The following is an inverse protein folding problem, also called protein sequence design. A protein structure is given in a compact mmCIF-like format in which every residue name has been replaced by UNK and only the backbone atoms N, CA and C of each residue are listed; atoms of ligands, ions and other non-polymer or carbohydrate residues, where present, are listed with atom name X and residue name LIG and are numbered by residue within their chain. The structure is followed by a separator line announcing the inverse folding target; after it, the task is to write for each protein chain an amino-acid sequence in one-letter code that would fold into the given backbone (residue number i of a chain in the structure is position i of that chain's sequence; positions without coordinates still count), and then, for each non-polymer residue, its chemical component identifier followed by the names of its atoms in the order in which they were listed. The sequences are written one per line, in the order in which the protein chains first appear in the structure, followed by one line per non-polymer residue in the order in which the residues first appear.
data_IF_608737453348
#
_entry.id   IF_608737453348
#
_cell.length_a   1.000
_cell.length_b   1.000
_cell.length_c   1.000
_cell.angle_alpha   90.00
_cell.angle_beta   90.00
_cell.angle_gamma   90.00
#
_symmetry.space_group_name_H-M   'P 1'
#
loop_
_entity.id
_entity.type
_entity.pdbx_description
1 polymer ?
#
# COMPACT_ATOMS: atom_id res chain seq x y z
N UNK A 1 61.00 22.80 39.34
CA UNK A 1 59.78 23.95 38.56
C UNK A 1 59.86 23.88 37.42
N UNK A 2 61.43 23.80 36.14
CA UNK A 2 61.18 23.81 34.64
C UNK A 2 60.33 22.26 34.44
N UNK A 3 60.33 21.63 34.54
CA UNK A 3 59.73 19.82 34.70
C UNK A 3 58.22 20.20 34.34
N UNK A 4 57.85 20.97 35.30
CA UNK A 4 56.02 20.72 35.87
C UNK A 4 55.46 21.43 34.98
N UNK A 5 56.04 23.13 35.03
CA UNK A 5 55.78 23.63 33.65
C UNK A 5 55.41 22.74 31.92
N UNK A 6 56.40 22.30 31.84
CA UNK A 6 56.60 21.57 30.34
C UNK A 6 55.54 20.41 30.27
N UNK A 7 55.41 19.58 31.38
CA UNK A 7 54.05 19.04 31.80
C UNK A 7 52.73 19.51 31.53
N UNK A 8 52.40 20.52 32.06
CA UNK A 8 50.72 21.29 32.06
C UNK A 8 51.11 21.36 30.50
N UNK A 9 52.32 22.25 29.45
CA UNK A 9 52.01 22.79 28.33
C UNK A 9 51.53 21.70 27.40
N UNK A 10 52.32 20.55 27.65
CA UNK A 10 51.91 19.36 26.87
C UNK A 10 50.49 19.20 27.08
N UNK A 11 49.70 19.13 28.00
CA UNK A 11 48.76 18.58 28.60
C UNK A 11 47.92 19.90 27.93
N UNK A 12 48.11 20.95 27.88
CA UNK A 12 47.35 22.17 27.27
C UNK A 12 47.41 21.58 25.77
N UNK A 13 48.37 21.31 24.92
CA UNK A 13 47.85 21.17 23.98
C UNK A 13 47.45 19.96 23.16
N UNK A 14 47.35 18.78 24.29
CA UNK A 14 46.59 17.75 24.29
C UNK A 14 45.09 17.84 24.23
N UNK A 15 44.70 18.60 24.88
CA UNK A 15 43.78 18.55 25.76
C UNK A 15 42.91 19.65 24.54
N UNK A 16 43.48 21.19 24.04
CA UNK A 16 43.31 21.75 22.94
C UNK A 16 43.13 20.82 21.48
N UNK A 17 43.89 20.13 21.07
CA UNK A 17 43.50 19.19 19.99
C UNK A 17 42.39 17.83 20.57
N UNK A 18 42.43 17.19 21.40
CA UNK A 18 40.81 16.44 21.78
C UNK A 18 39.86 17.16 21.61
N UNK A 19 39.53 18.98 21.72
CA UNK A 19 38.39 19.68 21.79
C UNK A 19 38.41 20.08 20.55
N UNK A 20 39.38 19.98 19.60
CA UNK A 20 38.76 20.36 18.38
C UNK A 20 38.32 19.33 17.76
N UNK A 21 39.27 18.08 17.84
CA UNK A 21 38.19 16.73 17.13
C UNK A 21 37.11 16.71 17.79
N UNK A 22 36.83 16.63 19.14
CA UNK A 22 35.19 16.53 19.77
C UNK A 22 33.96 17.62 18.87
N UNK A 23 34.68 18.71 18.61
CA UNK A 23 33.86 19.97 17.74
C UNK A 23 33.78 19.40 16.48
N UNK A 24 34.37 18.90 15.73
CA UNK A 24 34.56 18.49 14.06
C UNK A 24 33.45 17.26 14.34
N UNK A 25 33.81 16.47 15.74
CA UNK A 25 32.69 15.40 15.02
C UNK A 25 31.14 15.62 15.57
N UNK A 26 30.83 16.64 16.85
CA UNK A 26 29.89 16.63 16.74
C UNK A 26 29.60 17.90 15.46
N UNK A 27 29.58 18.49 15.08
CA UNK A 27 29.10 19.32 13.53
C UNK A 27 29.52 17.88 12.55
N UNK A 28 29.91 17.29 12.59
CA UNK A 28 29.51 16.24 11.16
C UNK A 28 28.80 15.42 11.67
N UNK A 29 28.37 14.90 12.75
CA UNK A 29 26.96 14.06 13.25
C UNK A 29 26.18 14.78 13.16
N UNK A 30 25.65 16.60 13.53
CA UNK A 30 24.92 17.32 13.22
C UNK A 30 24.54 17.29 11.26
N UNK A 31 25.39 17.51 10.67
CA UNK A 31 25.18 17.44 9.53
C UNK A 31 24.57 16.30 9.19
N UNK A 32 25.07 14.55 9.35
CA UNK A 32 24.68 13.52 8.93
C UNK A 32 23.11 13.41 9.75
N UNK A 33 22.55 13.95 10.49
CA UNK A 33 21.52 13.74 11.51
C UNK A 33 20.59 14.83 10.39
N UNK A 34 20.64 15.77 10.00
CA UNK A 34 19.90 16.56 8.95
C UNK A 34 19.63 15.94 7.68
N UNK A 35 20.54 15.00 7.08
CA UNK A 35 20.53 14.48 5.81
C UNK A 35 19.71 13.15 6.60
N UNK A 36 19.58 12.94 7.10
CA UNK A 36 18.94 11.14 7.12
C UNK A 36 17.58 11.37 7.31
N UNK A 37 17.16 12.82 8.05
CA UNK A 37 15.92 13.01 8.29
C UNK A 37 15.27 13.53 7.45
N UNK A 38 15.95 14.47 6.22
CA UNK A 38 15.36 14.85 5.23
C UNK A 38 15.33 13.35 4.02
N UNK A 39 16.25 12.31 4.19
CA UNK A 39 16.11 11.13 3.20
C UNK A 39 14.80 10.10 3.95
N UNK A 40 14.29 10.46 5.34
CA UNK A 40 13.53 9.76 5.61
C UNK A 40 12.36 10.04 5.06
N UNK A 41 12.19 11.71 5.75
CA UNK A 41 10.63 12.36 5.14
C UNK A 41 10.41 11.98 3.60
N UNK A 42 11.33 12.32 2.65
CA UNK A 42 11.19 11.66 1.37
C UNK A 42 10.95 10.59 1.13
N UNK A 43 11.71 9.13 1.47
CA UNK A 43 10.82 8.32 1.83
C UNK A 43 9.54 7.66 2.22
N UNK A 44 9.38 8.16 3.43
CA UNK A 44 7.84 8.49 3.55
C UNK A 44 6.85 8.89 2.63
N UNK A 45 7.04 9.95 2.30
CA UNK A 45 6.37 10.89 1.42
C UNK A 45 6.09 9.97 -0.14
N UNK A 46 7.34 9.04 -0.69
CA UNK A 46 7.14 8.85 -1.92
C UNK A 46 6.62 6.96 -1.26
N UNK A 47 6.20 6.67 -0.13
CA UNK A 47 5.72 5.17 0.02
C UNK A 47 4.10 5.45 0.35
N UNK A 48 3.88 7.06 0.90
CA UNK A 48 2.76 7.51 1.06
C UNK A 48 1.84 7.98 -0.39
N UNK A 49 2.72 8.33 -1.06
CA UNK A 49 1.94 8.75 -2.68
C UNK A 49 1.86 7.09 -2.92
N UNK A 50 2.74 6.16 -2.71
CA UNK A 50 2.40 5.06 -3.90
C UNK A 50 1.58 4.19 -3.32
N UNK A 51 1.48 4.18 -1.86
CA UNK A 51 -0.09 3.92 -0.87
C UNK A 51 -1.34 4.61 -1.59
N UNK A 52 -1.43 5.82 -1.50
CA UNK A 52 -2.56 6.42 -1.95
C UNK A 52 -2.96 6.02 -3.58
N UNK A 53 -1.73 5.80 -4.74
CA UNK A 53 -2.02 5.55 -5.85
C UNK A 53 -2.49 3.91 -6.44
N UNK A 54 -2.30 3.25 -5.91
CA UNK A 54 -2.56 1.88 -5.13
C UNK A 54 -4.18 1.77 -4.68
N UNK A 55 -4.91 2.68 -3.44
CA UNK A 55 -5.77 2.56 -2.94
C UNK A 55 -6.75 3.12 -4.58
N UNK A 56 -6.58 4.25 -5.26
CA UNK A 56 -7.14 4.94 -6.31
C UNK A 56 -6.84 3.62 -7.65
N UNK A 57 -6.21 2.46 -7.69
CA UNK A 57 -6.27 1.82 -8.46
C UNK A 57 -7.33 0.44 -7.85
N UNK A 58 -6.85 0.13 -6.76
CA UNK A 58 -8.28 -1.13 -6.13
C UNK A 58 -9.35 -0.17 -6.30
N UNK A 59 -10.03 1.27 -6.64
CA UNK A 59 -11.10 1.52 -6.42
C UNK A 59 -11.74 1.29 -8.04
N UNK A 60 -10.29 1.34 -9.00
CA UNK A 60 -10.90 0.90 -10.36
C UNK A 60 -11.23 -0.83 -10.88
N UNK A 61 -10.22 -1.65 -9.81
CA UNK A 61 -10.80 -2.55 -9.92
C UNK A 61 -12.18 -2.79 -9.30
N UNK A 62 -12.80 -1.90 -7.78
CA UNK A 62 -13.85 -2.05 -7.70
C UNK A 62 -15.58 -2.04 -8.31
N UNK A 63 -14.78 -0.97 -9.02
CA UNK A 63 -15.77 -0.09 -10.71
C UNK A 63 -15.34 -1.58 -11.47
N UNK A 64 -14.56 -1.63 -12.16
CA UNK A 64 -14.82 -2.77 -12.90
C UNK A 64 -15.54 -4.20 -12.54
N UNK A 65 -15.36 -4.45 -11.40
CA UNK A 65 -15.84 -5.69 -10.52
C UNK A 65 -17.39 -5.76 -9.95
N UNK A 66 -18.00 -4.43 -9.99
CA UNK A 66 -19.42 -3.94 -10.25
C UNK A 66 -20.07 -4.34 -11.70
N UNK A 67 -19.25 -3.34 -12.43
CA UNK A 67 -19.83 -3.03 -13.96
C UNK A 67 -19.91 -4.55 -14.31
N UNK A 68 -19.08 -5.67 -14.12
CA UNK A 68 -19.06 -7.10 -14.41
C UNK A 68 -19.87 -7.43 -13.76
N UNK A 69 -20.25 -7.44 -12.47
CA UNK A 69 -21.54 -8.07 -11.92
C UNK A 69 -22.65 -7.87 -12.59
N UNK A 70 -22.90 -6.46 -13.09
CA UNK A 70 -24.21 -5.62 -14.16
C UNK A 70 -24.32 -6.22 -15.24
N UNK A 71 -22.73 -6.21 -16.00
CA UNK A 71 -23.52 -7.21 -17.00
C UNK A 71 -23.34 -8.54 -17.37
N UNK A 72 -23.09 -9.06 -16.16
CA UNK A 72 -23.61 -10.81 -15.89
C UNK A 72 -25.24 -10.71 -15.56
N UNK A 73 -25.61 -10.18 -14.80
CA UNK A 73 -26.83 -9.79 -14.24
C UNK A 73 -28.27 -9.52 -16.19
N UNK A 74 -27.33 -8.52 -16.51
CA UNK A 74 -28.11 -8.34 -18.16
C UNK A 74 -27.92 -9.79 -18.63
N UNK A 75 -26.87 -10.34 -18.60
CA UNK A 75 -26.75 -11.92 -19.50
C UNK A 75 -27.54 -12.77 -19.08
N UNK A 76 -27.56 -12.77 -17.80
CA UNK A 76 -28.66 -14.32 -17.04
C UNK A 76 -30.31 -13.79 -17.18
N UNK A 77 -30.45 -12.07 -17.07
CA UNK A 77 -31.95 -12.06 -17.91
C UNK A 77 -32.38 -12.70 -19.15
N UNK A 78 -31.17 -12.20 -20.25
CA UNK A 78 -31.45 -12.47 -21.75
C UNK A 78 -31.58 -14.18 -22.03
N UNK A 79 -30.63 -14.66 -21.09
CA UNK A 79 -30.63 -15.90 -20.88
C UNK A 79 -31.95 -16.64 -20.47
N UNK A 80 -32.74 -16.09 -19.55
CA UNK A 80 -33.84 -16.86 -19.08
C UNK A 80 -35.29 -16.33 -20.16
N UNK A 81 -34.92 -15.19 -20.93
CA UNK A 81 -36.04 -15.12 -21.85
C UNK A 81 -35.82 -15.72 -22.85
N UNK A 82 -34.17 -16.31 -23.54
CA UNK A 82 -34.05 -17.32 -24.38
C UNK A 82 -34.89 -18.23 -24.34
N UNK A 83 -34.55 -19.21 -23.01
CA UNK A 83 -34.77 -20.16 -22.20
C UNK A 83 -36.29 -20.39 -22.46
N UNK A 84 -37.28 -19.43 -22.29
CA UNK A 84 -38.23 -19.17 -21.93
C UNK A 84 -39.12 -19.48 -23.56
N UNK A 85 -38.59 -18.47 -24.45
CA UNK A 85 -38.97 -18.97 -25.92
C UNK A 85 -38.47 -19.95 -26.24
N UNK A 86 -37.46 -20.30 -26.32
CA UNK A 86 -37.44 -22.00 -26.69
C UNK A 86 -38.92 -23.11 -25.83
N UNK A 87 -38.40 -22.68 -24.63
CA UNK A 87 -40.11 -23.27 -23.98
C UNK A 87 -41.19 -23.53 -25.19
N UNK A 88 -41.68 -22.47 -24.71
CA UNK A 88 -42.96 -21.91 -25.69
C UNK A 88 -42.24 -22.58 -27.15
N UNK A 89 -41.55 -22.41 -28.28
CA UNK A 89 -41.43 -23.15 -29.58
C UNK A 89 -41.28 -24.69 -29.04
N UNK A 90 -40.99 -25.12 -28.05
CA UNK A 90 -41.43 -26.52 -28.43
C UNK A 90 -42.64 -27.29 -27.89
N UNK A 91 -43.12 -26.16 -26.94
CA UNK A 91 -44.59 -26.41 -26.79
C UNK A 91 -45.77 -26.36 -28.20
N UNK A 92 -45.05 -25.22 -28.93
CA UNK A 92 -46.07 -25.39 -30.31
C UNK A 92 -45.82 -26.80 -31.13
N UNK A 93 -44.50 -26.78 -31.48
CA UNK A 93 -43.72 -28.25 -31.85
C UNK A 93 -44.90 -29.08 -31.64
N UNK A 94 -44.75 -29.76 -30.00
CA UNK A 94 -45.50 -30.56 -29.64
C UNK A 94 -46.90 -30.48 -30.20
N UNK A 95 -47.50 -29.43 -29.65
CA UNK A 95 -49.07 -29.09 -30.04
C UNK A 95 -49.16 -29.63 -31.49
N UNK A 96 -48.42 -29.42 -32.57
CA UNK A 96 -48.20 -29.09 -33.74
C UNK A 96 -48.09 -30.93 -34.32
N UNK A 97 -47.34 -31.62 -33.37
CA UNK A 97 -47.08 -32.82 -33.65
C UNK A 97 -48.34 -33.89 -32.97
N UNK A 98 -48.85 -33.21 -32.18
CA UNK A 98 -50.64 -33.83 -32.02
C UNK A 98 -51.57 -33.43 -33.15
N UNK A 99 -51.62 -32.69 -33.89
CA UNK A 99 -52.35 -32.68 -35.16
C UNK A 99 -51.98 -33.78 -35.78
N UNK A 100 -50.66 -34.07 -36.49
CA UNK A 100 -50.40 -35.00 -37.49
C UNK A 100 -50.65 -36.41 -36.42
N UNK A 101 -51.29 -36.48 -35.44
CA UNK A 101 -51.53 -37.97 -34.85
C UNK A 101 -52.92 -38.29 -35.14
N UNK A 102 -53.31 -38.55 -36.50
CA UNK A 102 -54.45 -39.18 -36.78
C UNK A 102 -54.48 -40.30 -37.20
N UNK A 103 -55.92 -40.88 -37.20
CA UNK A 103 -55.44 -42.18 -37.53
C UNK A 103 -56.81 -42.35 -38.57
N UNK A 104 -56.34 -43.10 -39.85
CA UNK A 104 -57.48 -43.08 -40.67
C UNK A 104 -58.17 -44.71 -40.16
N UNK A 105 -59.92 -44.32 -39.96
CA UNK A 105 -60.46 -45.25 -39.24
C UNK A 105 -60.49 -46.89 -40.06
N UNK A 106 -60.96 -46.69 -41.50
CA UNK A 106 -60.65 -47.50 -42.46
C UNK A 106 -59.63 -48.64 -42.68
N UNK A 107 -58.22 -48.05 -42.55
CA UNK A 107 -57.33 -48.71 -42.88
C UNK A 107 -56.80 -48.92 -41.45
N UNK A 108 -56.69 -48.23 -40.56
CA UNK A 108 -55.98 -48.49 -39.09
C UNK A 108 -54.95 -48.04 -39.23
N UNK A 109 -54.54 -47.26 -40.36
CA UNK A 109 -53.04 -46.57 -40.80
C UNK A 109 -52.99 -45.41 -40.06
N UNK A 110 -51.45 -44.72 -39.46
CA UNK A 110 -51.63 -43.47 -39.09
C UNK A 110 -50.35 -42.84 -40.23
N UNK A 111 -50.54 -42.30 -41.46
CA UNK A 111 -50.02 -41.72 -42.88
C UNK A 111 -48.64 -40.96 -41.89
N UNK A 112 -48.33 -40.01 -41.05
CA UNK A 112 -48.23 -38.90 -40.74
C UNK A 112 -47.42 -39.41 -39.05
N UNK A 113 -47.19 -40.82 -39.17
CA UNK A 113 -46.68 -41.11 -37.55
C UNK A 113 -44.99 -40.66 -37.92
N UNK A 114 -44.23 -40.76 -38.73
CA UNK A 114 -42.70 -40.76 -38.87
C UNK A 114 -42.70 -38.95 -38.68
N UNK A 115 -43.60 -38.24 -39.00
CA UNK A 115 -43.76 -37.02 -39.06
C UNK A 115 -43.98 -36.30 -37.36
N UNK A 116 -44.73 -37.07 -36.72
CA UNK A 116 -45.18 -37.08 -35.59
C UNK A 116 -43.79 -37.03 -34.46
N UNK A 117 -43.12 -38.03 -34.92
CA UNK A 117 -42.61 -38.51 -33.84
C UNK A 117 -41.20 -37.77 -34.08
N UNK A 118 -40.86 -37.03 -35.59
CA UNK A 118 -40.01 -36.42 -35.70
C UNK A 118 -39.60 -34.43 -34.96
N UNK A 119 -41.33 -34.60 -34.79
CA UNK A 119 -41.68 -32.85 -34.14
C UNK A 119 -41.70 -33.33 -32.95
N UNK A 120 -41.97 -34.30 -32.11
CA UNK A 120 -41.87 -34.69 -30.76
C UNK A 120 -40.30 -35.00 -30.30
N UNK A 121 -39.62 -35.78 -31.05
CA UNK A 121 -37.92 -35.48 -31.03
C UNK A 121 -37.48 -34.14 -30.88
N UNK A 122 -38.00 -33.21 -31.36
CA UNK A 122 -37.17 -31.83 -31.75
C UNK A 122 -38.14 -30.96 -30.43
N UNK A 123 -39.23 -31.26 -30.23
CA UNK A 123 -39.47 -30.59 -29.05
C UNK A 123 -38.65 -31.10 -27.70
N UNK A 124 -38.33 -32.23 -27.54
CA UNK A 124 -37.53 -33.01 -26.88
C UNK A 124 -36.29 -32.74 -26.80
N UNK A 125 -35.27 -32.27 -27.69
CA UNK A 125 -34.13 -31.69 -27.92
C UNK A 125 -34.26 -30.00 -27.91
N UNK A 126 -35.50 -29.42 -27.97
CA UNK A 126 -35.68 -28.10 -27.59
C UNK A 126 -35.73 -27.64 -26.20
N UNK A 127 -36.41 -28.60 -25.35
CA UNK A 127 -36.51 -28.59 -23.72
C UNK A 127 -35.27 -28.73 -23.21
N UNK A 128 -34.06 -29.70 -23.69
CA UNK A 128 -32.98 -30.17 -22.99
C UNK A 128 -32.07 -28.71 -23.07
N UNK A 129 -31.81 -28.11 -24.32
CA UNK A 129 -31.28 -26.74 -24.48
C UNK A 129 -31.82 -25.84 -23.44
N UNK A 130 -33.08 -25.65 -23.00
CA UNK A 130 -33.41 -24.94 -22.30
C UNK A 130 -32.91 -25.25 -20.93
N UNK A 131 -33.29 -26.47 -20.82
CA UNK A 131 -32.41 -26.93 -19.36
C UNK A 131 -30.59 -26.50 -19.05
N UNK A 132 -30.23 -26.37 -20.08
CA UNK A 132 -28.80 -26.21 -20.56
C UNK A 132 -28.34 -25.04 -20.27
N UNK A 133 -29.06 -23.71 -20.91
CA UNK A 133 -29.42 -22.61 -20.63
C UNK A 133 -29.48 -21.79 -19.61
N UNK A 134 -30.41 -22.81 -18.62
CA UNK A 134 -31.23 -22.25 -17.36
C UNK A 134 -29.69 -22.41 -16.54
N UNK A 135 -29.41 -23.86 -16.85
CA UNK A 135 -27.84 -23.79 -15.58
C UNK A 135 -26.79 -23.27 -16.30
N UNK A 136 -26.75 -23.01 -17.38
CA UNK A 136 -25.48 -21.30 -17.31
C UNK A 136 -25.92 -20.21 -16.92
N UNK A 137 -27.51 -19.96 -16.62
CA UNK A 137 -27.85 -18.64 -15.99
C UNK A 137 -27.58 -18.94 -14.64
N UNK A 138 -27.57 -20.10 -14.23
CA UNK A 138 -27.50 -20.34 -12.61
C UNK A 138 -26.17 -19.92 -12.40
N UNK A 139 -25.20 -20.37 -13.34
CA UNK A 139 -23.70 -20.31 -13.24
C UNK A 139 -22.96 -18.59 -13.17
N UNK A 140 -23.74 -18.17 -14.10
CA UNK A 140 -23.48 -17.09 -14.37
C UNK A 140 -23.92 -16.08 -12.96
N UNK A 141 -25.26 -16.48 -12.43
CA UNK A 141 -25.47 -15.43 -11.45
C UNK A 141 -24.67 -15.83 -10.54
N UNK A 142 -24.11 -16.93 -10.06
CA UNK A 142 -22.87 -17.65 -9.24
C UNK A 142 -21.86 -16.70 -9.07
N UNK A 143 -21.24 -16.43 -10.59
CA UNK A 143 -20.11 -15.40 -11.01
C UNK A 143 -20.20 -14.02 -10.51
N UNK A 144 -21.63 -13.51 -10.59
CA UNK A 144 -22.13 -11.90 -10.76
C UNK A 144 -21.93 -11.98 -8.97
N UNK A 145 -22.46 -12.62 -8.30
CA UNK A 145 -22.71 -12.89 -6.82
C UNK A 145 -20.31 -12.73 -6.59
N UNK A 146 -19.65 -13.67 -6.57
CA UNK A 146 -18.47 -14.12 -6.44
C UNK A 146 -17.55 -12.17 -7.06
N UNK A 147 -18.29 -11.86 -8.32
CA UNK A 147 -17.64 -10.30 -7.90
C UNK A 147 -18.10 -9.55 -7.81
N UNK A 148 -19.70 -9.45 -6.60
CA UNK A 148 -20.05 -8.22 -5.93
C UNK A 148 -19.10 -8.16 -4.53
N UNK A 149 -18.50 -10.04 -4.37
CA UNK A 149 -17.77 -9.80 -3.08
C UNK A 149 -16.58 -9.71 -3.08
N UNK A 150 -16.06 -9.53 -4.23
CA UNK A 150 -14.57 -9.55 -4.71
C UNK A 150 -14.01 -7.54 -4.55
N UNK A 151 -15.53 -7.11 -5.48
CA UNK A 151 -15.58 -5.47 -5.56
C UNK A 151 -15.84 -4.91 -3.61
N UNK A 152 -16.42 -5.35 -3.18
CA UNK A 152 -16.91 -5.52 -1.42
C UNK A 152 -15.24 -5.53 -0.95
N UNK A 153 -14.67 -6.76 -0.87
CA UNK A 153 -13.68 -6.76 0.14
C UNK A 153 -12.23 -5.55 -1.40
N UNK A 154 -12.18 -5.63 -1.92
CA UNK A 154 -11.66 -4.54 -2.89
C UNK A 154 -11.51 -3.38 -2.66
N UNK A 155 -13.04 -3.29 -1.91
CA UNK A 155 -13.42 -1.53 -1.49
C UNK A 155 -12.68 -1.57 0.01
N UNK A 156 -13.29 -2.48 0.31
CA UNK A 156 -12.32 -2.27 2.18
C UNK A 156 -10.91 -2.40 2.14
N UNK A 157 -10.28 -3.26 1.05
CA UNK A 157 -8.77 -2.98 1.53
C UNK A 157 -8.05 -1.37 0.36
N UNK A 158 -9.07 -0.90 -0.48
CA UNK A 158 -8.68 0.23 -0.88
C UNK A 158 -8.71 1.73 0.36
N UNK A 159 -9.77 1.09 1.09
CA UNK A 159 -10.19 2.33 2.24
C UNK A 159 -9.00 1.95 3.48
N UNK A 160 -8.46 0.87 3.48
CA UNK A 160 -7.28 0.69 4.28
C UNK A 160 -6.30 1.30 4.08
N UNK A 161 -6.10 1.14 2.65
CA UNK A 161 -4.72 1.70 1.94
C UNK A 161 -4.62 3.42 2.14
N UNK A 162 -5.74 4.17 1.96
CA UNK A 162 -5.95 5.27 2.10
C UNK A 162 -5.76 5.57 3.70
N UNK A 163 -6.27 5.10 4.35
CA UNK A 163 -6.18 4.98 6.23
C UNK A 163 -4.68 5.18 6.20
N UNK A 164 -3.48 4.37 5.32
CA UNK A 164 -2.26 3.92 5.74
C UNK A 164 -1.70 4.82 5.29
N UNK A 165 -1.70 5.13 4.20
CA UNK A 165 -1.46 6.84 3.14
C UNK A 165 -1.58 7.59 4.37
N UNK A 166 -2.23 8.33 4.50
CA UNK A 166 -2.82 9.41 5.38
C UNK A 166 -1.95 9.68 6.68
N UNK A 167 -1.63 8.15 7.46
CA UNK A 167 -1.21 8.33 8.25
C UNK A 167 0.44 8.36 8.14
N UNK A 168 0.92 7.64 7.11
CA UNK A 168 2.51 7.96 6.79
C UNK A 168 2.43 9.19 6.30
N UNK A 169 1.56 10.04 5.47
CA UNK A 169 1.61 11.72 5.17
C UNK A 169 1.82 12.44 6.38
N UNK A 170 0.89 12.04 7.38
CA UNK A 170 0.80 12.90 8.74
C UNK A 170 2.37 12.98 9.25
N UNK A 171 3.09 11.30 9.31
CA UNK A 171 4.17 11.40 9.84
C UNK A 171 5.66 12.17 9.22
N UNK A 172 5.24 12.34 7.98
CA UNK A 172 6.12 12.73 6.72
C UNK A 172 6.25 14.26 7.31
N UNK A 173 4.90 14.73 7.08
CA UNK A 173 4.73 16.63 7.18
C UNK A 173 4.38 17.16 8.32
N UNK A 174 3.91 16.11 9.60
CA UNK A 174 3.61 16.33 10.92
C UNK A 174 5.12 17.15 12.27
N UNK A 175 5.03 18.23 12.66
CA UNK A 175 6.09 18.52 12.93
C UNK A 175 6.14 18.67 14.34
N UNK A 176 5.27 17.07 14.59
CA UNK A 176 5.65 16.60 16.13
C UNK A 176 5.04 15.48 16.63
N UNK A 177 4.16 14.84 15.60
CA UNK A 177 3.33 13.14 15.38
C UNK A 177 4.23 12.15 15.64
N UNK A 178 5.49 12.02 15.15
CA UNK A 178 6.33 11.02 15.36
C UNK A 178 7.85 10.86 16.46
N UNK A 179 8.16 9.89 16.93
CA UNK A 179 9.28 10.03 17.58
C UNK A 179 10.27 10.16 16.79
N UNK A 180 10.38 10.21 15.67
CA UNK A 180 11.52 10.77 15.01
C UNK A 180 12.17 12.23 15.20
N UNK A 181 11.26 13.32 14.64
CA UNK A 181 12.04 14.51 15.43
C UNK A 181 11.92 14.63 16.84
N UNK A 182 11.38 13.67 17.62
CA UNK A 182 11.83 14.10 19.31
C UNK A 182 13.40 13.61 19.59
N UNK A 183 13.24 12.19 19.08
CA UNK A 183 14.69 11.61 18.78
C UNK A 183 15.77 12.42 18.46
N UNK A 184 15.35 13.18 17.09
CA UNK A 184 16.82 14.15 16.54
C UNK A 184 17.00 15.45 17.35
N UNK A 185 15.56 16.12 18.18
CA UNK A 185 15.94 16.88 19.13
C UNK A 185 16.41 16.50 20.27
N UNK A 186 16.41 15.47 20.72
CA UNK A 186 16.96 15.25 21.71
C UNK A 186 18.74 14.94 21.81
N UNK A 187 19.25 14.19 20.15
CA UNK A 187 20.22 13.99 19.98
C UNK A 187 20.91 15.28 19.55
N UNK A 188 20.21 16.30 19.01
CA UNK A 188 20.62 17.71 18.82
C UNK A 188 21.14 18.51 20.00
N UNK A 189 20.44 18.32 21.00
CA UNK A 189 20.51 18.81 22.29
C UNK A 189 21.75 18.12 23.31
N UNK A 190 22.12 17.12 23.04
CA UNK A 190 23.23 16.02 23.48
C UNK A 190 24.15 16.88 22.61
N UNK A 191 24.20 16.78 21.46
CA UNK A 191 24.98 17.71 20.68
C UNK A 191 25.78 18.92 20.67
N UNK A 192 24.81 19.72 21.15
CA UNK A 192 24.88 21.49 21.36
C UNK A 192 25.83 21.16 22.80
N UNK A 193 25.36 20.11 23.78
CA UNK A 193 26.02 19.94 25.20
C UNK A 193 27.45 19.56 25.01
N UNK A 194 27.27 18.72 24.02
CA UNK A 194 28.81 18.47 23.61
C UNK A 194 29.68 19.32 23.47
N UNK A 195 29.29 20.19 22.34
CA UNK A 195 30.17 21.97 21.94
C UNK A 195 30.50 22.05 23.03
N UNK A 196 29.60 22.99 24.03
CA UNK A 196 29.47 23.63 24.83
C UNK A 196 31.09 23.17 26.31
N UNK A 197 30.63 21.54 26.39
CA UNK A 197 31.74 21.17 27.13
C UNK A 197 33.00 21.13 26.56
N UNK A 198 33.17 21.04 25.03
CA UNK A 198 34.53 21.49 24.53
C UNK A 198 34.72 22.46 24.52
N UNK A 199 33.93 23.37 24.24
CA UNK A 199 34.74 25.04 24.53
C UNK A 199 35.02 25.41 25.91
N UNK A 200 34.65 24.57 26.87
CA UNK A 200 34.79 24.87 28.23
C UNK A 200 36.21 24.34 28.35
N UNK A 201 36.09 23.42 28.03
CA UNK A 201 37.61 22.59 28.21
C UNK A 201 38.83 23.57 27.60
N UNK A 202 38.59 23.76 25.92
CA UNK A 202 39.01 24.61 25.44
C UNK A 202 39.65 26.34 26.06
N UNK A 203 38.39 26.79 26.87
CA UNK A 203 38.76 28.36 27.51
C UNK A 203 39.85 27.75 28.71
N UNK A 204 39.13 26.63 29.07
CA UNK A 204 40.09 26.38 30.68
C UNK A 204 41.64 26.00 30.10
N UNK A 205 42.28 25.49 29.23
CA UNK A 205 43.48 25.27 28.68
C UNK A 205 43.94 26.14 28.09
N UNK A 206 43.26 27.13 27.38
CA UNK A 206 43.98 28.48 27.37
C UNK A 206 44.22 29.04 28.27
N UNK A 207 43.58 29.27 29.55
CA UNK A 207 43.35 29.85 30.95
C UNK A 207 44.70 29.55 31.65
N UNK A 208 44.96 27.79 31.38
CA UNK A 208 46.06 27.16 32.19
C UNK A 208 47.28 27.79 31.16
N UNK A 209 47.38 27.92 30.32
CA UNK A 209 48.46 28.36 29.24
C UNK A 209 48.72 29.68 29.40
N UNK A 210 48.17 30.80 29.43
CA UNK A 210 48.04 32.28 29.93
C UNK A 210 48.53 32.42 31.71
N UNK A 211 48.17 31.14 32.51
CA UNK A 211 49.15 31.49 34.08
C UNK A 211 50.27 31.03 33.82
N UNK A 212 50.28 29.57 33.14
CA UNK A 212 51.41 29.45 32.96
C UNK A 212 52.76 30.06 32.60
N UNK A 213 52.55 30.51 31.68
CA UNK A 213 53.42 31.76 30.56
C UNK A 213 53.41 32.85 31.25
N UNK A 214 52.82 32.93 32.42
CA UNK A 214 52.71 34.58 33.44
C UNK A 214 53.60 34.41 34.51
N UNK A 215 53.56 33.12 35.19
CA UNK A 215 54.70 32.70 36.53
C UNK A 215 55.52 32.61 35.39
N UNK A 216 55.88 32.02 34.29
CA UNK A 216 57.67 31.78 33.95
C UNK A 216 58.04 33.41 33.52
N UNK A 217 57.50 34.55 33.21
CA UNK A 217 57.78 35.61 33.17
C UNK A 217 58.31 36.28 34.71
N UNK A 218 57.09 36.33 35.71
CA UNK A 218 57.60 36.61 36.72
C UNK A 218 58.79 35.65 37.26
N UNK A 219 59.03 34.74 37.27
CA UNK A 219 60.20 33.61 37.66
C UNK A 219 61.39 34.01 37.47
N UNK A 220 61.83 35.06 35.70
CA UNK A 220 62.34 35.04 35.10
C UNK A 220 63.20 36.51 35.71
N UNK A 221 62.07 37.76 36.20
CA UNK A 221 62.25 39.14 36.60
C UNK A 221 62.88 38.55 38.23
N UNK A 222 62.42 37.74 38.86
CA UNK A 222 63.24 37.50 40.07
C UNK A 222 64.70 37.02 40.10
N UNK A 223 64.76 36.43 38.98
CA UNK A 223 65.95 35.90 39.20
C UNK A 223 67.78 36.50 38.25
N UNK A 224 67.41 37.80 37.99
CA UNK A 224 67.88 38.66 37.65
C UNK A 224 67.74 40.22 38.39
#
# INVERSE_FOLDING_TARGET
MRRWLDVVRVFTVLATVVAFIGISISVYAWRQIDRAQAEAQQQLRLIGHTAAQSSQALRSVTDASTQGATTIDSATMSLTHVSATIRDTAGTIEATAGAFNFTIPITNVRPLASVDASFRQAAAQLRSISAEIDKTGASLTANGNTLRTIGQEVQTVSQDMDAVANQILRLADGPGSGNVPAIARNVRLILIWSVVLHLLVLGFAISLYILATALRQMTWRLCT
#
